data_IF_805364535015
#
_entry.id   IF_805364535015
#
_cell.length_a   1.000
_cell.length_b   1.000
_cell.length_c   1.000
_cell.angle_alpha   90.00
_cell.angle_beta   90.00
_cell.angle_gamma   90.00
#
_symmetry.space_group_name_H-M   'P 1'
#
loop_
_entity.id
_entity.type
_entity.pdbx_description
1 polymer ?
#
# COMPACT_ATOMS: atom_id res chain seq x y z
N UNK A 1 -10.91 1.70 -8.47
CA UNK A 1 -9.58 2.48 -9.16
C UNK A 1 -9.96 3.22 -10.80
N UNK A 2 -10.64 2.45 -11.63
CA UNK A 2 -11.35 2.72 -13.13
C UNK A 2 -12.07 3.77 -13.01
N UNK A 3 -13.05 3.96 -12.22
CA UNK A 3 -13.66 5.38 -11.69
C UNK A 3 -13.10 6.68 -11.87
N UNK A 4 -11.94 6.60 -11.16
CA UNK A 4 -11.42 7.82 -11.00
C UNK A 4 -10.06 8.50 -12.63
N UNK A 5 -10.04 7.58 -13.24
CA UNK A 5 -9.55 7.86 -14.85
C UNK A 5 -10.28 8.27 -15.86
N UNK A 6 -12.22 8.56 -15.32
CA UNK A 6 -12.74 8.79 -16.32
C UNK A 6 -13.11 10.59 -16.63
N UNK A 7 -12.36 10.57 -15.44
CA UNK A 7 -12.32 12.57 -15.07
C UNK A 7 -12.16 13.30 -15.46
N UNK A 8 -11.29 13.18 -17.10
CA UNK A 8 -10.66 13.88 -17.86
C UNK A 8 -9.75 15.33 -17.44
N UNK A 9 -9.40 15.83 -16.78
CA UNK A 9 -9.07 17.44 -16.56
C UNK A 9 -7.79 17.64 -15.16
N UNK A 10 -7.03 16.61 -15.38
CA UNK A 10 -5.37 17.34 -14.40
C UNK A 10 -4.45 16.74 -14.70
N UNK A 11 -3.44 18.43 -14.34
CA UNK A 11 -1.76 18.23 -14.61
C UNK A 11 -1.20 17.84 -13.62
N UNK A 12 -0.10 17.22 -13.37
CA UNK A 12 0.18 15.95 -12.97
C UNK A 12 0.88 15.80 -11.81
N UNK A 13 1.68 16.40 -11.12
CA UNK A 13 2.12 16.62 -9.92
C UNK A 13 2.25 16.92 -8.59
N UNK A 14 0.71 18.01 -8.38
CA UNK A 14 0.57 18.61 -7.22
C UNK A 14 -0.58 18.63 -7.21
N UNK A 15 -1.18 19.11 -8.14
CA UNK A 15 -3.03 19.85 -8.27
C UNK A 15 -3.86 18.00 -7.96
N UNK A 16 -3.46 17.19 -8.71
CA UNK A 16 -4.17 15.49 -8.67
C UNK A 16 -4.27 15.18 -7.24
N UNK A 17 -3.33 15.53 -6.12
CA UNK A 17 -3.34 14.52 -5.01
C UNK A 17 -4.11 15.81 -3.97
N UNK A 18 -4.52 16.84 -4.02
CA UNK A 18 -5.02 17.37 -3.02
C UNK A 18 -6.61 17.47 -3.56
N UNK A 19 -7.10 17.54 -4.87
CA UNK A 19 -8.46 17.11 -5.36
C UNK A 19 -8.74 15.77 -4.93
N UNK A 20 -7.72 14.52 -5.41
CA UNK A 20 -7.93 13.08 -4.84
C UNK A 20 -8.49 12.61 -4.01
N UNK A 21 -7.41 13.28 -2.48
CA UNK A 21 -7.81 13.09 -1.29
C UNK A 21 -8.89 13.77 -0.70
N UNK A 22 -9.40 14.81 -1.50
CA UNK A 22 -10.96 15.37 -1.24
C UNK A 22 -11.74 14.50 -1.68
N UNK A 23 -12.15 13.90 -2.76
CA UNK A 23 -12.63 13.26 -3.42
C UNK A 23 -12.77 11.75 -2.66
N UNK A 24 -11.40 10.81 -2.74
CA UNK A 24 -11.61 9.98 -1.66
C UNK A 24 -12.13 9.85 -0.06
N UNK A 25 -12.03 11.35 0.60
CA UNK A 25 -12.52 11.91 1.82
C UNK A 25 -14.04 11.44 1.31
N UNK A 26 -14.72 11.87 0.72
CA UNK A 26 -16.09 12.33 0.25
C UNK A 26 -16.80 11.16 0.02
N UNK A 27 -15.71 10.06 -0.54
CA UNK A 27 -16.66 8.64 -1.15
C UNK A 27 -16.27 7.62 0.35
N UNK A 28 -15.08 8.31 1.26
CA UNK A 28 -15.53 7.34 2.39
C UNK A 28 -16.66 7.75 3.37
N UNK A 29 -16.72 9.27 4.01
CA UNK A 29 -17.80 9.35 4.17
C UNK A 29 -19.80 9.07 3.64
N UNK A 30 -19.49 9.31 2.72
CA UNK A 30 -20.42 8.36 2.04
C UNK A 30 -20.57 6.52 2.59
N UNK A 31 -19.63 5.72 2.34
CA UNK A 31 -19.83 4.41 2.69
C UNK A 31 -19.47 3.95 3.91
N UNK A 32 -18.41 5.09 4.45
CA UNK A 32 -18.16 5.07 6.07
C UNK A 32 -18.23 5.90 6.68
N UNK A 33 -19.47 6.79 7.06
CA UNK A 33 -19.83 7.79 7.47
C UNK A 33 -19.36 7.96 8.95
N UNK A 34 -19.21 6.98 9.39
CA UNK A 34 -18.35 6.99 11.13
C UNK A 34 -17.08 7.20 11.89
N UNK A 35 -16.31 6.70 10.10
CA UNK A 35 -14.87 6.66 9.83
C UNK A 35 -13.91 7.84 10.73
N UNK A 36 -14.75 9.16 10.59
CA UNK A 36 -14.17 10.63 10.76
C UNK A 36 -12.64 10.72 9.86
N UNK A 37 -12.58 9.99 8.84
CA UNK A 37 -11.32 10.42 7.97
C UNK A 37 -11.02 11.42 7.02
N UNK A 38 -10.11 12.25 7.85
CA UNK A 38 -10.20 13.66 7.03
C UNK A 38 -9.28 13.40 5.56
N UNK A 39 -9.20 14.42 5.02
CA UNK A 39 -8.13 14.14 3.63
C UNK A 39 -6.64 14.31 4.11
N UNK A 40 -6.54 15.39 4.93
CA UNK A 40 -5.31 15.88 5.81
C UNK A 40 -5.76 15.59 6.98
N UNK A 41 -4.52 15.18 8.21
CA UNK A 41 -3.27 14.69 7.84
C UNK A 41 -3.87 12.91 7.32
N UNK A 42 -4.62 12.49 7.87
CA UNK A 42 -5.05 10.96 8.23
C UNK A 42 -5.48 9.73 6.50
N UNK A 43 -5.93 10.73 5.23
CA UNK A 43 -5.52 10.47 4.65
C UNK A 43 -4.28 10.47 3.54
N UNK A 44 -3.92 10.52 3.72
CA UNK A 44 -2.32 10.99 2.89
C UNK A 44 -1.60 10.10 3.51
N UNK A 45 -1.51 10.29 5.25
CA UNK A 45 -0.84 9.31 5.94
C UNK A 45 -0.82 7.72 5.64
N UNK A 46 -2.28 7.45 5.44
CA UNK A 46 -2.12 6.01 5.51
C UNK A 46 -2.22 5.58 4.08
N UNK A 47 -2.35 6.61 2.71
CA UNK A 47 -2.22 6.31 1.68
C UNK A 47 -0.72 6.31 1.17
N UNK A 48 0.35 6.75 1.93
CA UNK A 48 1.26 6.83 1.83
C UNK A 48 2.34 5.38 2.59
N UNK A 49 1.61 4.73 3.91
CA UNK A 49 1.96 3.69 4.07
C UNK A 49 1.27 2.65 3.74
N UNK A 50 0.41 2.51 2.88
CA UNK A 50 -0.49 1.10 2.01
C UNK A 50 1.00 1.66 0.87
N UNK A 51 1.03 2.44 0.48
CA UNK A 51 1.89 2.58 -1.14
C UNK A 51 3.49 1.93 -0.60
N UNK A 52 3.78 2.36 0.44
CA UNK A 52 5.01 1.85 0.91
C UNK A 52 5.19 0.31 1.30
N UNK A 53 4.01 -0.35 1.64
CA UNK A 53 4.13 -1.77 2.44
C UNK A 53 3.29 -2.97 1.02
N UNK A 54 2.71 -1.59 -0.13
CA UNK A 54 2.22 -2.82 -1.57
C UNK A 54 3.87 -2.81 -2.09
N UNK A 55 4.79 -1.73 -2.00
CA UNK A 55 6.08 -1.43 -2.58
C UNK A 55 7.09 -3.06 -2.19
N UNK A 56 6.31 -3.32 -0.72
CA UNK A 56 7.32 -4.36 0.09
C UNK A 56 6.99 -5.75 -0.82
N UNK A 57 5.75 -6.07 -0.60
CA UNK A 57 4.76 -6.76 -1.51
C UNK A 57 5.12 -7.21 -2.74
N UNK A 58 5.09 -6.29 -3.41
CA UNK A 58 5.07 -6.11 -4.82
C UNK A 58 6.39 -6.82 -4.99
N UNK A 59 7.76 -6.33 -4.63
CA UNK A 59 9.32 -6.76 -4.61
C UNK A 59 9.33 -7.96 -3.84
N UNK A 60 9.08 -8.70 -3.05
CA UNK A 60 8.44 -10.13 -2.61
C UNK A 60 8.00 -10.48 -3.93
N UNK A 61 7.09 -10.63 -4.33
CA UNK A 61 6.67 -11.26 -5.19
C UNK A 61 7.03 -10.96 -6.98
N UNK A 62 7.86 -9.95 -7.40
CA UNK A 62 8.36 -9.42 -8.41
C UNK A 62 10.01 -9.69 -8.24
N UNK A 63 10.81 -10.44 -7.49
CA UNK A 63 12.03 -10.53 -7.02
C UNK A 63 12.46 -11.12 -8.20
N UNK A 64 13.40 -10.48 -9.09
CA UNK A 64 14.27 -10.76 -10.31
C UNK A 64 14.52 -12.52 -9.64
N UNK A 65 14.24 -13.77 -10.72
CA UNK A 65 14.50 -14.43 -11.06
C UNK A 65 14.17 -15.74 -9.91
N UNK A 66 12.33 -15.53 -10.42
CA UNK A 66 11.58 -16.07 -10.16
C UNK A 66 11.26 -16.39 -7.76
N UNK A 67 10.60 -15.37 -7.64
CA UNK A 67 10.55 -15.36 -5.96
C UNK A 67 9.97 -16.36 -5.22
N UNK A 68 11.25 -16.41 -4.84
CA UNK A 68 10.46 -18.03 -3.75
C UNK A 68 9.75 -17.54 -2.58
N UNK A 69 9.16 -16.61 -3.18
CA UNK A 69 7.77 -15.77 -2.10
C UNK A 69 6.65 -16.21 -3.00
N UNK A 70 5.67 -16.70 -2.80
CA UNK A 70 4.11 -17.04 -3.01
C UNK A 70 3.18 -15.84 -2.59
N UNK A 71 1.98 -16.52 -2.98
CA UNK A 71 0.76 -15.50 -2.84
C UNK A 71 -0.58 -16.40 -2.17
N UNK A 72 -0.37 -16.04 -0.87
CA UNK A 72 -1.49 -17.20 -0.24
C UNK A 72 -3.10 -16.27 -0.62
N UNK A 73 -4.15 -16.57 -1.37
CA UNK A 73 -5.08 -16.06 -1.88
C UNK A 73 -6.34 -16.54 -0.87
N UNK A 74 -6.02 -17.63 -0.22
CA UNK A 74 -7.08 -17.93 0.87
C UNK A 74 -7.01 -16.59 2.28
N UNK A 75 -5.54 -16.95 2.77
CA UNK A 75 -4.97 -16.12 3.48
C UNK A 75 -4.56 -14.24 3.41
N UNK A 76 -4.71 -14.28 2.56
CA UNK A 76 -4.44 -12.88 1.34
C UNK A 76 -2.98 -12.23 1.98
N UNK A 77 -2.12 -13.18 1.95
CA UNK A 77 -0.79 -13.08 2.88
C UNK A 77 0.44 -13.62 1.91
N UNK A 78 1.57 -12.98 2.01
CA UNK A 78 2.96 -13.60 1.63
C UNK A 78 3.25 -14.81 2.36
N UNK A 79 3.75 -15.93 1.58
CA UNK A 79 4.05 -16.93 1.80
C UNK A 79 5.70 -17.47 1.81
N UNK A 80 6.78 -18.58 1.84
CA UNK A 80 7.75 -18.95 1.36
C UNK A 80 7.97 -19.57 3.05
N UNK A 81 9.15 -20.37 2.27
CA UNK A 81 9.94 -21.53 2.97
C UNK A 81 10.99 -20.56 4.20
N UNK A 82 10.62 -21.32 5.62
CA UNK A 82 11.50 -20.36 6.66
C UNK A 82 13.29 -20.21 6.15
N UNK A 83 13.51 -21.09 5.14
CA UNK A 83 14.97 -20.13 4.58
C UNK A 83 14.90 -19.30 3.80
N UNK A 84 14.06 -18.95 3.07
CA UNK A 84 13.76 -17.80 2.22
C UNK A 84 13.33 -16.68 3.38
N UNK A 85 12.53 -16.62 3.81
CA UNK A 85 12.30 -15.59 5.31
C UNK A 85 13.16 -15.25 5.64
N UNK A 86 14.45 -16.07 6.57
CA UNK A 86 15.96 -16.40 6.92
C UNK A 86 16.36 -15.63 6.18
N UNK A 87 16.74 -16.06 5.26
CA UNK A 87 17.72 -15.22 4.47
C UNK A 87 17.19 -13.04 3.38
N UNK A 88 16.03 -13.64 3.54
CA UNK A 88 15.34 -12.52 3.44
C UNK A 88 15.82 -10.96 4.67
N UNK A 89 15.82 -11.91 5.86
CA UNK A 89 15.90 -10.76 7.33
C UNK A 89 17.04 -10.40 7.39
N UNK A 90 18.52 -11.73 7.04
CA UNK A 90 19.54 -11.30 7.27
C UNK A 90 20.40 -10.83 5.93
N UNK A 91 19.59 -10.70 4.89
CA UNK A 91 19.67 -9.39 3.75
C UNK A 91 19.62 -8.03 4.06
N UNK A 92 19.14 -7.47 5.05
CA UNK A 92 18.87 -6.38 5.45
C UNK A 92 17.75 -5.35 4.89
N UNK A 93 17.14 -6.10 4.37
CA UNK A 93 15.81 -5.61 2.91
C UNK A 93 14.73 -5.31 4.06
N UNK A 94 14.94 -5.62 5.47
CA UNK A 94 13.71 -5.60 6.28
C UNK A 94 14.14 -4.84 7.39
N UNK A 95 15.37 -4.94 8.15
CA UNK A 95 16.14 -4.61 9.65
C UNK A 95 16.15 -3.05 9.28
N UNK A 96 15.85 -2.18 8.45
CA UNK A 96 15.75 -0.67 8.39
C UNK A 96 14.15 -0.48 8.27
N UNK A 97 13.70 -1.16 8.15
CA UNK A 97 11.93 -0.72 7.99
C UNK A 97 11.07 -0.91 8.86
N UNK A 98 10.83 0.02 9.41
CA UNK A 98 9.66 0.08 10.92
C UNK A 98 8.51 -0.77 10.48
N UNK A 99 7.76 -1.91 10.51
CA UNK A 99 6.82 -2.62 10.27
C UNK A 99 5.54 -2.06 11.51
N UNK A 100 4.78 -0.87 11.39
CA UNK A 100 4.36 -0.41 12.60
C UNK A 100 2.75 -1.36 13.54
N UNK A 101 3.03 -2.31 13.20
CA UNK A 101 1.93 -3.31 13.44
C UNK A 101 2.20 -4.51 14.17
N UNK A 102 3.29 -4.98 14.66
CA UNK A 102 3.99 -6.09 15.05
C UNK A 102 5.07 -5.36 16.18
N UNK A 103 3.88 -5.58 17.76
CA UNK A 103 4.70 -5.61 18.74
C UNK A 103 4.00 -7.27 19.59
#
# INVERSE_FOLDING_TARGET
MVDLHNVGTFNVDTRFKDKYLNELERILEKSLPHAMLKAKPNLESMIRTLKRDWAIVYDMLSGKDNSSFGWDEHRQMIVAEDAVWNLYITADQLRHRNFLYYD
#
